data_IF_683314682852
#
_entry.id   IF_683314682852
#
_cell.length_a   1.000
_cell.length_b   1.000
_cell.length_c   1.000
_cell.angle_alpha   90.00
_cell.angle_beta   90.00
_cell.angle_gamma   90.00
#
_symmetry.space_group_name_H-M   'P 1'
#
loop_
_entity.id
_entity.type
_entity.pdbx_description
1 polymer ?
#
# COMPACT_ATOMS: atom_id res chain seq x y z
N UNK A 1 -15.46 10.80 -1.03
CA UNK A 1 -15.08 10.01 -1.11
C UNK A 1 -15.39 8.59 -0.87
N UNK A 2 -15.27 7.40 -1.51
CA UNK A 2 -15.84 6.47 -0.75
C UNK A 2 -15.30 4.86 -0.03
N UNK A 3 -15.87 4.59 0.90
CA UNK A 3 -15.23 3.49 1.64
C UNK A 3 -16.28 2.21 0.67
N UNK A 4 -15.11 0.69 0.53
CA UNK A 4 -16.30 -0.18 0.03
C UNK A 4 -15.76 -1.25 1.01
N UNK A 5 -17.05 -1.94 1.92
CA UNK A 5 -16.47 -3.35 2.31
C UNK A 5 -16.66 -4.34 1.29
N UNK A 6 -15.51 -5.12 1.69
CA UNK A 6 -15.07 -5.93 0.65
C UNK A 6 -15.39 -7.36 1.83
N UNK A 7 -16.27 -7.82 1.23
CA UNK A 7 -17.02 -9.51 2.10
C UNK A 7 -17.51 -10.34 1.31
N UNK A 8 -17.97 -11.25 1.57
CA UNK A 8 -18.42 -12.66 1.21
C UNK A 8 -19.58 -13.17 1.69
N UNK A 9 -20.81 -12.50 2.13
CA UNK A 9 -21.66 -12.76 2.91
C UNK A 9 -22.91 -13.28 2.57
N UNK A 10 -22.52 -14.03 0.52
CA UNK A 10 -23.58 -14.89 0.27
C UNK A 10 -23.00 -16.23 0.68
N UNK A 11 -21.48 -16.81 1.44
CA UNK A 11 -20.87 -17.39 1.56
C UNK A 11 -20.79 -17.78 3.27
N UNK A 12 -20.57 -16.73 3.56
CA UNK A 12 -20.09 -16.71 5.28
C UNK A 12 -21.24 -16.06 5.35
N UNK A 13 -22.44 -16.12 6.26
CA UNK A 13 -23.40 -16.01 6.32
C UNK A 13 -23.66 -15.64 7.35
N UNK A 14 -22.90 -15.64 8.48
CA UNK A 14 -23.00 -15.32 9.73
C UNK A 14 -21.26 -14.47 10.07
N UNK A 15 -20.69 -14.56 10.40
CA UNK A 15 -19.45 -13.99 10.15
C UNK A 15 -19.51 -12.14 9.39
N UNK A 16 -19.57 -12.48 7.89
CA UNK A 16 -19.78 -11.40 7.20
C UNK A 16 -21.06 -10.79 7.36
N UNK A 17 -22.23 -11.50 7.40
CA UNK A 17 -23.16 -10.45 8.10
C UNK A 17 -22.94 -9.73 8.95
N UNK A 18 -22.31 -9.78 10.26
CA UNK A 18 -22.28 -9.00 11.05
C UNK A 18 -21.49 -7.93 11.16
N UNK A 19 -19.89 -8.18 10.21
CA UNK A 19 -19.28 -6.83 9.41
C UNK A 19 -20.32 -6.17 8.52
N UNK A 20 -21.14 -6.51 7.76
CA UNK A 20 -21.64 -5.48 6.62
C UNK A 20 -22.77 -4.71 7.44
N UNK A 21 -23.63 -5.38 8.58
CA UNK A 21 -24.66 -4.59 9.71
C UNK A 21 -23.82 -3.96 10.28
N UNK A 22 -22.53 -3.94 11.09
CA UNK A 22 -22.00 -2.88 11.62
C UNK A 22 -20.67 -1.97 10.59
N UNK A 23 -20.65 -2.36 9.58
CA UNK A 23 -20.37 -1.16 8.44
C UNK A 23 -21.71 0.02 8.03
N UNK A 24 -22.61 -0.82 8.05
CA UNK A 24 -23.83 -0.02 7.60
C UNK A 24 -24.57 1.03 8.79
N UNK A 25 -24.39 0.05 9.78
CA UNK A 25 -24.97 1.12 11.42
C UNK A 25 -23.73 2.38 11.95
N UNK A 26 -22.12 2.14 11.62
CA UNK A 26 -21.39 2.99 11.85
C UNK A 26 -21.09 4.00 10.88
N UNK A 27 -21.80 3.95 9.50
CA UNK A 27 -21.93 4.70 8.28
C UNK A 27 -22.62 5.38 8.81
N UNK A 28 -23.78 5.27 9.38
CA UNK A 28 -24.84 6.63 9.48
C UNK A 28 -24.37 7.56 10.35
N UNK A 29 -22.86 7.60 10.95
CA UNK A 29 -22.50 8.53 11.63
C UNK A 29 -21.59 9.19 11.07
N UNK A 30 -21.59 9.16 9.56
CA UNK A 30 -20.54 9.57 8.20
C UNK A 30 -21.30 9.67 7.02
N UNK A 31 -22.46 10.74 7.14
CA UNK A 31 -23.28 10.72 5.71
C UNK A 31 -22.74 11.23 4.99
N UNK A 32 -21.63 12.19 5.06
CA UNK A 32 -20.71 12.71 3.76
C UNK A 32 -19.77 11.61 3.09
N UNK A 33 -19.65 10.27 3.69
CA UNK A 33 -18.52 9.28 3.27
C UNK A 33 -19.59 8.32 1.86
N UNK A 34 -19.28 8.03 1.38
CA UNK A 34 -19.95 7.12 0.22
C UNK A 34 -19.85 5.89 0.61
N UNK A 35 -20.78 4.92 1.06
CA UNK A 35 -20.78 3.34 1.00
C UNK A 35 -21.14 2.57 -0.40
N UNK A 36 -19.87 1.50 -0.25
CA UNK A 36 -20.45 0.54 -1.58
C UNK A 36 -19.73 -0.89 -1.04
N UNK A 37 -20.59 -1.18 -1.01
CA UNK A 37 -20.36 -3.37 -1.17
C UNK A 37 -19.69 -4.10 -1.96
N UNK A 38 -18.87 -4.65 -2.31
CA UNK A 38 -18.43 -5.97 -3.19
C UNK A 38 -18.27 -7.13 -2.20
N UNK A 39 -18.44 -8.13 -3.25
CA UNK A 39 -18.07 -9.38 -3.09
C UNK A 39 -16.35 -9.17 -3.28
N UNK A 40 -15.53 -10.52 -2.57
CA UNK A 40 -14.21 -10.44 -2.76
C UNK A 40 -13.37 -10.83 -4.13
N UNK A 41 -14.22 -11.53 -4.61
CA UNK A 41 -14.33 -12.21 -6.04
C UNK A 41 -14.45 -11.09 -7.28
N UNK A 42 -15.50 -10.21 -7.25
CA UNK A 42 -15.83 -9.23 -7.93
C UNK A 42 -14.85 -8.04 -7.21
N UNK A 43 -14.38 -7.64 -6.50
CA UNK A 43 -13.60 -6.50 -6.20
C UNK A 43 -12.05 -6.85 -6.40
N UNK A 44 -12.02 -8.34 -6.09
CA UNK A 44 -10.23 -8.52 -6.89
C UNK A 44 -10.52 -8.42 -8.77
N UNK A 45 -11.66 -8.51 -9.39
CA UNK A 45 -11.78 -8.05 -10.87
C UNK A 45 -11.74 -7.07 -11.04
N UNK A 46 -12.28 -5.88 -10.14
CA UNK A 46 -12.52 -4.41 -9.85
C UNK A 46 -11.31 -4.06 -10.16
N UNK A 47 -10.48 -4.54 -8.94
CA UNK A 47 -8.93 -3.67 -8.68
C UNK A 47 -8.13 -3.91 -9.97
N UNK A 48 -8.15 -5.32 -10.53
CA UNK A 48 -7.41 -5.54 -11.83
C UNK A 48 -8.03 -4.20 -13.09
N UNK A 49 -9.18 -4.16 -12.95
CA UNK A 49 -10.01 -4.09 -14.44
C UNK A 49 -10.37 -2.30 -14.31
N UNK A 50 -10.57 -1.18 -13.06
CA UNK A 50 -10.74 -0.24 -12.89
C UNK A 50 -10.67 -0.11 -11.30
N UNK A 51 -9.12 0.16 -10.92
CA UNK A 51 -8.45 -0.01 -9.66
C UNK A 51 -9.16 1.45 -9.22
N UNK A 52 -9.26 2.80 -10.01
CA UNK A 52 -9.51 3.95 -9.57
C UNK A 52 -10.86 4.00 -9.26
N UNK A 53 -11.77 3.41 -9.35
CA UNK A 53 -12.97 3.24 -8.47
C UNK A 53 -13.32 2.54 -7.18
N UNK A 54 -11.78 2.73 -6.29
CA UNK A 54 -11.71 2.42 -4.92
C UNK A 54 -11.02 3.42 -4.13
N UNK A 55 -11.13 3.93 -3.36
CA UNK A 55 -10.55 5.22 -2.69
C UNK A 55 -10.30 4.61 -1.49
N UNK A 56 -10.86 3.77 -0.43
CA UNK A 56 -10.84 3.13 0.49
C UNK A 56 -11.40 1.85 0.36
N UNK A 57 -10.44 0.46 0.77
CA UNK A 57 -11.74 -0.73 1.36
C UNK A 57 -11.43 -1.63 2.48
N UNK A 58 -12.63 -1.50 3.34
CA UNK A 58 -11.76 -2.37 4.25
C UNK A 58 -12.69 -3.63 4.42
N UNK A 59 -11.96 -4.38 5.08
CA UNK A 59 -12.61 -5.77 4.93
C UNK A 59 -11.66 -6.61 6.27
N UNK A 60 -12.27 -7.91 6.17
CA UNK A 60 -11.33 -8.76 7.24
C UNK A 60 -9.77 -9.02 7.31
N UNK A 61 -9.37 -9.95 7.78
CA UNK A 61 -8.18 -9.98 7.45
C UNK A 61 -6.98 -11.01 6.74
N UNK A 62 -8.40 -11.86 6.14
CA UNK A 62 -8.21 -13.08 5.74
C UNK A 62 -8.34 -12.52 4.01
N UNK A 63 -9.14 -11.85 3.94
CA UNK A 63 -9.27 -11.04 2.74
C UNK A 63 -9.08 -10.10 2.31
N UNK A 64 -7.95 -9.21 3.30
CA UNK A 64 -7.24 -7.66 3.39
C UNK A 64 -5.89 -8.48 2.79
N UNK A 65 -5.39 -10.01 2.89
CA UNK A 65 -4.00 -10.24 3.04
C UNK A 65 -4.23 -10.81 1.51
N UNK A 66 -4.74 -11.04 0.72
CA UNK A 66 -5.56 -11.52 -0.52
C UNK A 66 -5.48 -10.33 -1.21
N UNK A 67 -6.18 -9.30 -0.79
CA UNK A 67 -6.47 -8.19 -1.63
C UNK A 67 -4.93 -7.63 -2.17
N UNK A 68 -4.60 -7.10 -0.63
CA UNK A 68 -3.21 -6.04 -0.96
C UNK A 68 -2.38 -6.75 -1.20
N UNK A 69 -2.11 -8.19 -1.72
CA UNK A 69 -0.80 -8.63 -2.34
C UNK A 69 -0.96 -7.95 -3.76
N UNK A 70 -2.55 -8.42 -4.60
CA UNK A 70 -3.25 -8.23 -5.26
C UNK A 70 -2.80 -6.30 -5.82
N UNK A 71 -3.35 -5.72 -5.42
CA UNK A 71 -3.11 -4.64 -5.26
C UNK A 71 -1.93 -3.83 -5.16
N UNK A 72 -0.79 -4.52 -4.72
CA UNK A 72 0.58 -4.56 -4.47
C UNK A 72 1.08 -5.08 -5.74
N UNK A 73 0.60 -5.73 -6.77
CA UNK A 73 0.92 -6.64 -7.99
C UNK A 73 0.46 -5.36 -9.16
N UNK A 74 -0.52 -4.77 -8.93
CA UNK A 74 -1.24 -3.59 -9.68
C UNK A 74 -0.50 -2.46 -9.95
N UNK A 75 0.03 -2.36 -8.84
CA UNK A 75 0.90 -0.73 -8.54
C UNK A 75 2.43 -1.26 -9.12
N UNK A 76 2.79 -2.02 -9.44
CA UNK A 76 4.25 -2.79 -9.99
C UNK A 76 5.00 -3.69 -9.07
N UNK A 77 4.51 -4.29 -8.07
CA UNK A 77 4.95 -5.08 -7.49
C UNK A 77 5.16 -5.13 -6.00
N UNK A 78 6.03 -6.49 -5.13
CA UNK A 78 5.70 -5.97 -3.67
C UNK A 78 6.93 -4.88 -3.03
N UNK A 79 8.16 -4.90 -4.51
CA UNK A 79 8.89 -4.51 -4.06
C UNK A 79 9.01 -3.03 -3.97
N UNK A 80 7.81 -2.24 -4.37
CA UNK A 80 7.29 -0.76 -4.20
C UNK A 80 5.96 -0.63 -3.43
N UNK A 81 5.84 -1.95 -2.87
CA UNK A 81 4.16 -1.53 -1.57
C UNK A 81 5.14 -1.44 -0.49
N UNK A 82 4.42 -0.50 0.33
CA UNK A 82 4.45 0.09 2.09
C UNK A 82 3.19 -0.11 2.33
N UNK A 83 3.53 -1.02 3.83
CA UNK A 83 2.79 -1.36 4.70
C UNK A 83 2.41 -0.33 6.18
N UNK A 84 1.18 0.12 7.03
CA UNK A 84 1.61 0.85 8.49
C UNK A 84 0.39 -0.21 9.04
N UNK A 85 0.33 -0.81 10.06
CA UNK A 85 -0.01 -0.69 11.47
C UNK A 85 0.00 0.37 12.28
N UNK A 86 -1.41 1.23 12.09
CA UNK A 86 -1.44 3.03 12.10
C UNK A 86 -2.99 2.26 13.61
N UNK A 87 -1.95 3.08 15.23
CA UNK A 87 -2.36 3.27 15.95
C UNK A 87 -2.69 5.02 16.23
N UNK A 88 -4.08 5.59 16.35
CA UNK A 88 -4.43 6.72 16.18
C UNK A 88 -3.59 7.45 17.82
N UNK A 89 -3.82 6.63 18.79
CA UNK A 89 -3.34 7.14 20.17
C UNK A 89 -1.86 6.24 20.69
N UNK A 90 -1.26 5.98 19.48
CA UNK A 90 0.08 5.31 20.20
C UNK A 90 0.97 4.76 18.98
N UNK A 91 2.21 3.85 19.40
CA UNK A 91 2.72 3.55 18.46
C UNK A 91 2.28 2.85 17.45
N UNK A 92 2.84 3.22 16.20
CA UNK A 92 2.42 2.72 14.93
C UNK A 92 3.87 2.11 14.66
N UNK A 93 3.71 1.35 13.13
CA UNK A 93 4.74 0.82 12.58
C UNK A 93 4.60 0.27 11.14
N UNK A 94 5.94 0.70 10.90
CA UNK A 94 5.65 0.98 8.72
C UNK A 94 6.60 -0.31 8.43
N UNK A 95 6.26 -0.84 7.16
CA UNK A 95 7.37 -2.34 6.77
C UNK A 95 7.02 -1.88 5.30
N UNK A 96 7.57 -2.43 4.80
CA UNK A 96 7.55 -2.93 3.36
C UNK A 96 7.12 -4.55 3.40
N UNK A 97 5.97 -4.78 2.42
CA UNK A 97 4.98 -5.95 2.50
C UNK A 97 5.42 -6.89 1.85
N UNK A 98 6.51 -6.90 1.81
CA UNK A 98 7.74 -7.82 1.05
C UNK A 98 8.21 -9.27 1.83
N UNK A 99 8.35 -8.63 2.98
CA UNK A 99 9.13 -9.00 4.35
C UNK A 99 10.25 -9.31 4.02
N UNK A 100 10.97 -9.87 4.89
CA UNK A 100 12.84 -10.05 4.79
C UNK A 100 13.12 -10.57 3.85
N UNK A 101 12.48 -11.57 2.82
CA UNK A 101 13.05 -12.48 1.26
C UNK A 101 14.27 -12.77 1.84
N UNK A 102 14.35 -13.80 2.46
CA UNK A 102 15.80 -14.45 2.67
C UNK A 102 16.74 -15.27 1.47
N UNK A 103 16.19 -15.31 0.34
CA UNK A 103 16.69 -15.76 -1.12
C UNK A 103 17.87 -14.71 -1.65
N UNK A 104 17.47 -13.44 -0.85
CA UNK A 104 18.32 -12.50 -1.43
C UNK A 104 19.27 -12.06 -0.17
N UNK A 105 19.50 -12.16 0.61
CA UNK A 105 20.41 -11.94 2.02
C UNK A 105 21.60 -11.81 0.84
N UNK A 106 22.26 -10.53 1.42
CA UNK A 106 23.60 -10.30 0.75
C UNK A 106 23.69 -10.06 -0.42
N UNK A 107 22.95 -10.20 -1.73
CA UNK A 107 23.04 -10.28 -2.84
C UNK A 107 22.78 -8.41 -3.19
N UNK A 108 22.80 -7.36 -2.73
CA UNK A 108 22.60 -6.51 -2.58
C UNK A 108 21.27 -6.07 -4.51
N UNK A 109 20.52 -7.01 -4.51
CA UNK A 109 19.42 -6.92 -5.66
C UNK A 109 18.07 -6.41 -5.24
N UNK A 110 17.51 -6.09 -3.88
CA UNK A 110 16.45 -6.10 -3.64
C UNK A 110 15.97 -4.51 -3.80
N UNK A 111 14.42 -4.84 -4.57
CA UNK A 111 14.49 -3.02 -4.68
C UNK A 111 13.92 -2.50 -2.97
N UNK A 112 14.28 -1.25 -3.41
CA UNK A 112 14.32 -0.75 -1.74
C UNK A 112 13.11 0.33 -1.34
N UNK A 113 12.73 0.59 -2.58
CA UNK A 113 11.84 1.35 -2.73
C UNK A 113 10.21 1.44 -2.05
N UNK A 114 10.31 -0.03 -1.55
CA UNK A 114 9.04 -0.11 -0.66
C UNK A 114 9.17 -0.12 0.79
N UNK A 115 10.77 -0.11 1.24
CA UNK A 115 11.05 0.53 2.37
C UNK A 115 11.17 1.76 2.67
N UNK A 116 11.19 2.61 1.81
CA UNK A 116 11.57 3.71 1.54
C UNK A 116 10.56 4.60 1.75
N UNK A 117 9.25 3.86 1.22
CA UNK A 117 7.98 3.96 0.80
C UNK A 117 7.39 4.19 2.54
N UNK A 118 7.82 3.43 3.00
CA UNK A 118 7.16 2.54 4.71
C UNK A 118 7.71 4.11 5.31
N UNK A 119 9.06 4.52 5.03
CA UNK A 119 9.08 5.56 6.42
C UNK A 119 8.54 6.97 5.40
N UNK A 120 8.13 7.33 3.89
CA UNK A 120 7.28 8.28 3.80
C UNK A 120 6.02 8.08 4.83
N UNK A 121 5.57 7.32 4.64
CA UNK A 121 4.18 6.91 5.31
C UNK A 121 3.98 7.15 7.26
N UNK A 122 5.51 6.40 7.40
CA UNK A 122 6.12 6.58 8.85
C UNK A 122 6.08 8.52 8.81
N UNK A 123 7.11 9.57 7.95
CA UNK A 123 7.27 10.93 7.91
C UNK A 123 5.75 11.54 8.41
N UNK A 124 4.96 10.79 7.34
CA UNK A 124 3.65 11.78 6.90
C UNK A 124 3.03 11.67 8.45
N UNK A 125 2.84 10.54 9.03
CA UNK A 125 2.03 9.99 10.38
C UNK A 125 2.33 10.86 11.45
N UNK A 126 3.89 11.35 11.45
CA UNK A 126 4.46 12.47 12.59
C UNK A 126 3.94 13.80 11.95
N UNK A 127 3.31 13.60 11.07
CA UNK A 127 2.51 15.42 10.61
C UNK A 127 3.54 15.91 9.69
N UNK A 128 5.01 15.54 9.27
CA UNK A 128 5.86 15.84 8.54
C UNK A 128 5.96 16.06 7.27
N UNK A 129 4.50 16.77 6.66
CA UNK A 129 3.59 16.36 4.70
C UNK A 129 4.63 16.59 3.68
N UNK A 130 5.89 17.62 4.66
CA UNK A 130 6.45 18.12 2.68
C UNK A 130 7.60 17.16 2.84
N UNK A 131 8.35 16.63 4.16
CA UNK A 131 9.38 15.64 3.93
C UNK A 131 8.68 14.47 3.32
N UNK A 132 7.76 13.89 4.03
CA UNK A 132 7.11 12.83 3.08
C UNK A 132 6.50 13.12 1.66
N UNK A 133 6.28 13.96 1.14
CA UNK A 133 5.88 14.28 -0.56
C UNK A 133 7.27 14.15 -1.29
N UNK A 134 8.30 15.27 -0.39
CA UNK A 134 9.39 14.62 -1.03
C UNK A 134 10.29 13.51 -1.37
N UNK A 135 9.89 12.17 -0.08
CA UNK A 135 10.28 11.05 -0.33
C UNK A 135 9.57 10.64 -1.51
N UNK A 136 8.21 10.93 -1.25
CA UNK A 136 7.14 9.85 -2.73
C UNK A 136 7.88 10.47 -3.75
N UNK A 137 8.02 11.79 -4.23
CA UNK A 137 8.47 12.20 -5.31
C UNK A 137 9.66 11.78 -6.04
N UNK A 138 10.59 11.63 -4.81
CA UNK A 138 12.21 10.81 -5.10
C UNK A 138 11.90 9.54 -5.50
N UNK A 139 11.15 8.47 -5.23
CA UNK A 139 10.53 7.32 -5.24
C UNK A 139 10.42 7.56 -7.04
N UNK A 140 9.44 8.06 -7.22
CA UNK A 140 8.87 8.23 -8.71
C UNK A 140 9.82 8.63 -9.44
N UNK A 141 10.39 9.28 -9.52
CA UNK A 141 11.50 9.56 -10.31
C UNK A 141 12.59 9.16 -10.12
N UNK A 142 13.14 8.13 -9.56
CA UNK A 142 14.35 6.75 -9.47
C UNK A 142 13.25 5.70 -9.91
N UNK A 143 11.62 5.16 -9.87
CA UNK A 143 11.33 3.96 -10.23
C UNK A 143 11.34 3.91 -12.19
N UNK A 144 11.39 5.58 -12.42
CA UNK A 144 10.81 5.52 -14.13
C UNK A 144 12.20 5.19 -14.55
N UNK A 145 13.40 5.40 -13.96
CA UNK A 145 14.51 4.93 -14.37
C UNK A 145 15.17 3.54 -14.20
N UNK A 146 13.96 2.71 -13.25
CA UNK A 146 14.37 1.25 -13.48
C UNK A 146 13.97 0.65 -14.75
N UNK A 147 15.10 -0.56 -15.18
CA UNK A 147 14.45 -1.35 -15.95
C UNK A 147 13.21 -2.52 -15.75
N UNK A 148 13.13 -2.36 -14.68
CA UNK A 148 12.37 -3.05 -13.86
C UNK A 148 11.83 -2.83 -12.53
N UNK A 149 10.52 -3.36 -12.11
CA UNK A 149 10.81 -2.86 -10.36
C UNK A 149 10.97 -4.00 -9.71
N UNK A 150 11.21 -5.46 -10.19
CA UNK A 150 11.67 -6.58 -9.84
C UNK A 150 13.14 -6.32 -9.17
N UNK A 151 13.20 -7.44 -7.98
CA UNK A 151 14.05 -7.74 -7.73
C UNK A 151 15.15 -8.42 -8.65
N UNK A 152 16.90 -8.12 -8.73
CA UNK A 152 17.62 -8.55 -9.85
C UNK A 152 17.23 -8.17 -11.17
N UNK A 153 16.56 -7.30 -11.48
CA UNK A 153 16.10 -6.62 -12.72
C UNK A 153 15.93 -5.58 -12.85
N UNK A 154 16.46 -4.20 -12.02
CA UNK A 154 16.24 -3.01 -11.89
C UNK A 154 17.03 -2.51 -12.21
N UNK A 155 18.37 -2.95 -13.36
CA UNK A 155 19.35 -2.31 -13.89
C UNK A 155 20.40 -1.31 -12.71
N UNK A 156 19.76 -1.56 -11.89
CA UNK A 156 20.52 -0.57 -10.28
C UNK A 156 20.83 -1.97 -9.53
N UNK A 157 21.78 -1.85 -8.89
CA UNK A 157 21.92 -2.49 -6.84
C UNK A 157 20.82 -2.13 -6.29
N UNK A 158 20.81 -2.59 -5.01
CA UNK A 158 19.84 -1.84 -3.97
C UNK A 158 20.58 -0.74 -3.67
N UNK A 159 21.58 -0.50 -3.26
CA UNK A 159 22.43 0.63 -2.61
C UNK A 159 22.01 1.74 -4.53
N UNK A 160 22.23 1.20 -5.42
CA UNK A 160 22.42 2.29 -6.16
C UNK A 160 20.88 3.25 -6.45
N UNK A 161 19.97 2.05 -6.27
CA UNK A 161 18.66 2.77 -5.80
C UNK A 161 17.94 3.68 -5.00
N UNK A 162 18.69 3.40 -3.45
CA UNK A 162 18.50 4.24 -2.32
C UNK A 162 19.59 5.64 -2.50
N UNK A 163 20.51 5.67 -3.11
CA UNK A 163 21.30 6.68 -3.37
C UNK A 163 20.84 7.65 -4.39
N UNK A 164 20.73 7.15 -5.54
CA UNK A 164 19.59 8.02 -6.72
C UNK A 164 17.96 8.49 -5.51
N UNK A 165 17.58 7.50 -4.89
CA UNK A 165 16.42 8.62 -4.07
C UNK A 165 17.37 9.59 -3.19
N UNK A 166 17.96 9.71 -2.40
CA UNK A 166 18.57 10.75 -1.45
C UNK A 166 18.87 12.14 -2.56
N UNK A 167 19.49 11.08 -3.82
CA UNK A 167 20.18 12.35 -5.18
C UNK A 167 19.00 13.38 -5.45
N UNK A 168 17.86 12.53 -5.51
CA UNK A 168 16.69 13.59 -5.88
C UNK A 168 15.98 14.17 -4.78
N UNK A 169 15.67 14.13 -3.35
CA UNK A 169 15.78 14.69 -2.00
C UNK A 169 16.27 15.56 -2.31
N UNK A 170 17.83 15.75 -2.56
CA UNK A 170 18.61 16.89 -2.65
C UNK A 170 18.46 17.92 -3.56
N UNK A 171 17.83 17.43 -4.55
CA UNK A 171 17.48 18.06 -5.67
C UNK A 171 16.27 19.19 -5.31
N UNK A 172 15.42 18.89 -4.39
CA UNK A 172 14.24 19.53 -4.19
C UNK A 172 14.37 20.56 -3.50
N UNK A 173 15.75 20.27 -2.62
CA UNK A 173 15.59 21.64 -1.58
C UNK A 173 16.83 22.96 -2.12
N UNK A 174 17.07 22.63 -3.23
CA UNK A 174 17.50 23.66 -4.19
C UNK A 174 16.53 24.51 -5.23
#
# INVERSE_FOLDING_TARGET
KKITLCAKTNVLTYAHDLWERIFYDVAKDYPEIETDYGHVDAVCMWMVKNPEWFDVIVTDNMFGDIITDLGAMIQGGMGIAAGGNINPEGVSMFEPIGGSAPKYTNKNVINPLACIGAAAMMVKQLGEENYAENIEKAIIETAIKLDSLSAGKMGMSTSEVGDSVVKYMQQVND
#
